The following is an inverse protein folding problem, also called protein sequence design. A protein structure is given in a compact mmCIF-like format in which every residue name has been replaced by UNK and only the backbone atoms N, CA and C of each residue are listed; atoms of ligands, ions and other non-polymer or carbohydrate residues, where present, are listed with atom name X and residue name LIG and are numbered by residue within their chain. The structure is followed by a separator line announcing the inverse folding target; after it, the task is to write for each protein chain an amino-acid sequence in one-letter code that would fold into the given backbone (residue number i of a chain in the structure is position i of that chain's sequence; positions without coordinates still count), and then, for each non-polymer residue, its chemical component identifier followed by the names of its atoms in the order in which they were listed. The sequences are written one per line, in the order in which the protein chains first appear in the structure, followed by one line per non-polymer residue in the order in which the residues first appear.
data_IF_251954094023
#
_entry.id   IF_251954094023
#
_cell.length_a   1.000
_cell.length_b   1.000
_cell.length_c   1.000
_cell.angle_alpha   90.00
_cell.angle_beta   90.00
_cell.angle_gamma   90.00
#
_symmetry.space_group_name_H-M   'P 1'
#
loop_
_entity.id
_entity.type
_entity.pdbx_description
1 polymer ?
#
# COMPACT_ATOMS: atom_id res chain seq x y z
N UNK A 1 22.57 -4.15 -8.22
CA UNK A 1 23.74 -3.54 -8.06
C UNK A 1 23.36 -4.09 -6.06
N UNK A 2 24.28 -5.94 -6.20
CA UNK A 2 24.24 -6.20 -4.93
C UNK A 2 24.95 -5.03 -3.76
N UNK A 3 24.42 -5.04 -2.29
CA UNK A 3 24.93 -3.92 -1.26
C UNK A 3 26.24 -4.49 -1.19
N UNK A 4 26.93 -3.82 -1.11
CA UNK A 4 28.57 -3.82 -0.54
C UNK A 4 28.59 -3.96 0.81
N UNK A 5 28.06 -3.69 1.62
CA UNK A 5 27.44 -3.98 3.10
C UNK A 5 25.97 -4.11 3.65
N UNK A 6 26.34 -4.58 4.62
CA UNK A 6 24.77 -5.44 5.38
C UNK A 6 23.42 -3.58 5.79
N UNK A 7 24.79 -2.44 6.03
CA UNK A 7 24.21 -0.91 5.74
C UNK A 7 23.17 -0.29 4.95
N UNK A 8 24.10 -0.96 3.68
CA UNK A 8 23.47 -0.27 2.77
C UNK A 8 21.89 -1.43 2.36
N UNK A 9 21.72 -2.84 2.17
CA UNK A 9 21.57 -3.36 2.15
C UNK A 9 20.13 -3.26 3.29
N UNK A 10 20.46 -2.85 4.57
CA UNK A 10 19.18 -2.71 5.87
C UNK A 10 18.63 -1.01 5.13
N UNK A 11 19.13 -0.25 4.91
CA UNK A 11 18.34 0.64 4.22
C UNK A 11 17.94 1.25 3.09
N UNK A 12 18.34 0.04 2.13
CA UNK A 12 17.87 -0.32 0.72
C UNK A 12 16.54 -0.92 1.09
N UNK A 13 16.29 -2.19 1.86
CA UNK A 13 15.34 -3.22 1.91
C UNK A 13 14.22 -1.93 3.19
N UNK A 14 14.41 -1.21 3.94
CA UNK A 14 13.90 -0.11 4.88
C UNK A 14 13.01 1.16 3.49
N UNK A 15 13.73 1.21 2.68
CA UNK A 15 13.32 2.23 1.64
C UNK A 15 12.40 1.42 0.56
N UNK A 16 12.65 -0.13 0.27
CA UNK A 16 11.19 -0.68 -0.29
C UNK A 16 9.80 -0.55 0.70
N UNK A 17 10.19 -1.18 1.80
CA UNK A 17 9.28 -1.42 2.95
C UNK A 17 8.53 0.06 2.36
N UNK A 18 9.51 1.39 2.68
CA UNK A 18 8.37 2.66 3.03
C UNK A 18 7.58 3.27 1.80
N UNK A 19 7.96 2.88 0.37
CA UNK A 19 7.43 3.07 -0.25
C UNK A 19 6.17 1.57 -0.77
N UNK A 20 6.16 0.28 -0.43
CA UNK A 20 5.29 -0.45 -0.20
C UNK A 20 4.29 -0.19 0.71
N UNK A 21 4.63 0.22 1.86
CA UNK A 21 3.31 1.30 2.91
C UNK A 21 2.58 2.12 2.27
N UNK A 22 3.40 3.32 1.63
CA UNK A 22 2.68 4.13 0.67
C UNK A 22 1.61 3.64 -0.89
N UNK A 23 1.94 2.77 -1.25
CA UNK A 23 1.32 2.22 -2.13
C UNK A 23 0.44 1.31 -1.43
N UNK A 24 0.01 0.83 -0.50
CA UNK A 24 -0.53 -0.02 0.46
C UNK A 24 -2.02 1.08 0.95
N UNK A 25 -1.36 2.19 0.88
CA UNK A 25 -2.79 3.52 1.47
C UNK A 25 -3.51 3.74 0.65
N UNK A 26 -2.84 4.03 -0.95
CA UNK A 26 -3.87 4.29 -1.85
C UNK A 26 -4.61 3.12 -2.63
N UNK A 27 -3.99 1.78 -2.33
CA UNK A 27 -4.63 0.64 -2.97
C UNK A 27 -5.75 0.56 -1.36
N UNK A 28 -5.90 0.67 -0.26
CA UNK A 28 -6.88 0.61 0.93
C UNK A 28 -7.94 1.66 0.12
N UNK A 29 -7.62 2.93 0.27
CA UNK A 29 -8.48 3.76 -0.17
C UNK A 29 -9.81 3.58 -1.04
N UNK A 30 -8.51 2.81 -2.47
CA UNK A 30 -8.85 2.50 -3.73
C UNK A 30 -10.49 1.26 -3.34
N UNK A 31 -9.91 0.89 -2.16
CA UNK A 31 -10.67 -0.78 -1.57
C UNK A 31 -11.97 0.00 -0.96
N UNK A 32 -11.64 0.78 0.08
CA UNK A 32 -12.73 1.44 0.77
C UNK A 32 -13.62 1.96 -0.18
N UNK A 33 -13.16 2.63 -1.34
CA UNK A 33 -13.96 3.50 -2.21
C UNK A 33 -14.91 2.39 -3.47
N UNK A 34 -14.55 1.60 -3.72
CA UNK A 34 -14.79 -0.03 -4.42
C UNK A 34 -15.84 -1.07 -3.61
N UNK A 35 -16.20 -0.91 -2.38
CA UNK A 35 -16.41 -1.99 -1.54
C UNK A 35 -17.96 -1.19 -1.08
N UNK A 36 -18.93 -2.21 -1.41
CA UNK A 36 -20.38 -2.19 -1.39
C UNK A 36 -20.69 -2.72 0.26
N UNK A 37 -20.03 -3.38 0.73
CA UNK A 37 -20.00 -3.69 2.19
C UNK A 37 -19.39 -3.04 3.12
N UNK A 38 -20.13 -2.24 3.99
CA UNK A 38 -20.13 -1.61 5.22
C UNK A 38 -18.48 -2.23 6.13
N UNK A 39 -18.82 -3.50 6.54
CA UNK A 39 -17.34 -3.97 6.93
C UNK A 39 -16.33 -4.00 6.65
N UNK A 40 -16.50 -4.78 5.70
CA UNK A 40 -14.92 -4.21 4.80
C UNK A 40 -14.40 -2.91 4.43
N UNK A 41 -15.70 -1.90 4.00
CA UNK A 41 -15.02 -0.78 4.49
C UNK A 41 -14.32 -0.20 5.17
N UNK A 42 -14.88 -0.31 6.41
CA UNK A 42 -14.67 -0.09 7.85
C UNK A 42 -13.13 -0.53 8.02
N UNK A 43 -13.03 -1.91 7.69
CA UNK A 43 -12.00 -2.88 7.69
C UNK A 43 -10.50 -1.95 7.50
N UNK A 44 -10.61 -1.38 5.68
CA UNK A 44 -9.82 -0.97 4.91
C UNK A 44 -9.52 0.46 5.57
N UNK A 45 -10.53 1.04 5.61
CA UNK A 45 -9.83 2.76 6.66
C UNK A 45 -9.00 2.53 7.92
N UNK A 46 -9.50 1.06 8.87
CA UNK A 46 -8.72 0.63 9.75
C UNK A 46 -7.38 0.20 9.58
N UNK A 47 -7.16 -0.37 8.73
CA UNK A 47 -5.90 -0.97 7.86
C UNK A 47 -4.88 0.61 7.11
N UNK A 48 -5.75 1.50 6.94
CA UNK A 48 -4.98 2.31 6.00
C UNK A 48 -4.42 3.57 7.20
N UNK A 49 -5.11 3.35 8.16
CA UNK A 49 -4.89 4.52 9.76
C UNK A 49 -3.64 3.79 9.98
N UNK A 50 -3.50 2.05 10.58
CA UNK A 50 -2.66 1.40 10.54
C UNK A 50 -1.27 1.82 9.74
N UNK A 51 -0.99 1.86 8.25
CA UNK A 51 -0.30 1.96 7.98
C UNK A 51 0.23 3.08 7.78
N UNK A 52 -0.40 4.52 7.67
CA UNK A 52 -0.03 5.40 8.28
C UNK A 52 0.97 5.45 9.36
N UNK A 53 0.86 4.74 10.49
CA UNK A 53 1.18 4.97 11.71
C UNK A 53 2.63 4.09 11.75
N UNK A 54 2.69 3.43 10.70
CA UNK A 54 4.10 2.65 10.37
C UNK A 54 5.18 3.57 9.31
N UNK A 55 4.38 4.01 8.35
CA UNK A 55 5.27 5.01 7.51
C UNK A 55 5.90 6.05 8.74
N UNK A 56 5.18 6.72 10.06
CA UNK A 56 5.63 7.40 10.92
C UNK A 56 6.74 7.03 11.58
N UNK A 57 6.08 5.59 11.65
CA UNK A 57 7.93 4.47 12.65
C UNK A 57 8.90 4.84 11.74
N UNK A 58 8.56 4.80 9.99
CA UNK A 58 9.59 4.48 9.78
C UNK A 58 10.42 5.53 9.43
N UNK A 59 9.92 6.55 8.97
CA UNK A 59 10.68 7.87 9.18
C UNK A 59 11.38 8.76 10.36
N UNK A 60 10.98 8.14 11.54
CA UNK A 60 11.68 8.03 12.87
C UNK A 60 13.01 7.22 13.20
N UNK A 61 12.72 5.55 12.49
CA UNK A 61 13.86 4.61 12.20
C UNK A 61 15.08 5.62 10.88
N UNK A 62 14.42 6.24 9.83
CA UNK A 62 15.30 6.98 9.27
C UNK A 62 16.35 7.77 9.85
N UNK A 63 15.84 8.87 10.67
CA UNK A 63 15.94 9.57 11.55
C UNK A 63 17.08 9.48 12.49
N UNK A 64 16.81 8.63 12.88
CA UNK A 64 17.79 8.03 13.98
C UNK A 64 18.66 7.01 13.37
N UNK A 65 18.73 6.84 12.69
CA UNK A 65 19.95 6.47 11.29
C UNK A 65 20.76 7.81 10.52
N UNK A 66 20.66 9.01 10.55
CA UNK A 66 20.86 10.28 10.20
C UNK A 66 20.97 10.11 9.06
N UNK A 67 20.45 9.17 8.21
CA UNK A 67 20.17 9.43 6.41
C UNK A 67 18.79 10.06 6.88
N UNK A 68 18.47 10.52 4.92
CA UNK A 68 16.89 10.60 4.91
C UNK A 68 16.47 9.70 4.57
N UNK A 69 15.36 9.68 4.71
CA UNK A 69 14.30 8.51 3.75
C UNK A 69 14.75 8.84 2.27
N UNK A 70 15.59 8.36 1.92
CA UNK A 70 15.20 8.07 -0.06
C UNK A 70 14.04 7.66 -0.13
N UNK A 71 13.08 8.01 -1.02
CA UNK A 71 12.06 7.82 -2.07
C UNK A 71 13.01 7.35 -3.23
N UNK A 72 14.01 6.41 -3.27
CA UNK A 72 14.70 5.42 -4.31
C UNK A 72 12.85 4.36 -5.13
N UNK A 73 12.58 4.88 -6.03
CA UNK A 73 11.54 4.05 -6.99
C UNK A 73 12.16 3.07 -7.14
N UNK A 74 12.31 1.59 -6.20
CA UNK A 74 12.48 0.51 -6.55
C UNK A 74 11.72 0.07 -7.66
N UNK A 75 11.82 -0.27 -9.03
CA UNK A 75 11.40 -0.70 -9.89
C UNK A 75 10.89 -2.04 -9.98
N UNK A 76 11.26 -2.72 -8.37
CA UNK A 76 10.35 -3.98 -8.24
C UNK A 76 8.67 -3.79 -7.93
N UNK A 77 8.28 -2.91 -7.36
CA UNK A 77 7.28 -2.55 -6.74
C UNK A 77 6.28 -2.06 -7.49
N UNK A 78 6.68 -1.14 -8.79
CA UNK A 78 5.51 -0.27 -9.65
C UNK A 78 5.22 -1.57 -10.59
N UNK A 79 5.71 -2.84 -10.99
CA UNK A 79 5.31 -3.85 -11.44
C UNK A 79 4.21 -4.49 -11.03
N UNK A 80 3.64 -4.97 -9.66
CA UNK A 80 2.81 -5.22 -8.87
C UNK A 80 1.59 -4.54 -8.53
N UNK A 81 2.20 -3.14 -8.88
CA UNK A 81 1.09 -1.92 -8.34
C UNK A 81 -0.11 -1.68 -10.15
N UNK A 82 1.04 -1.48 -10.79
CA UNK A 82 0.39 -1.65 -12.33
C UNK A 82 -0.79 -2.41 -12.59
N UNK A 83 -0.62 -4.05 -12.26
CA UNK A 83 -1.52 -4.74 -12.72
C UNK A 83 -3.12 -4.63 -11.75
N UNK A 84 -2.55 -3.88 -10.40
CA UNK A 84 -4.02 -3.73 -10.16
C UNK A 84 -5.18 -2.80 -10.95
N UNK A 85 -4.92 -1.83 -11.89
CA UNK A 85 -5.13 -1.24 -12.84
C UNK A 85 -6.27 -1.90 -13.77
N UNK A 86 -6.17 -2.81 -14.06
CA UNK A 86 -6.61 -3.43 -14.90
C UNK A 86 -7.93 -4.47 -14.58
N UNK A 87 -7.64 -4.80 -13.33
CA UNK A 87 -8.29 -6.00 -12.96
C UNK A 87 -9.48 -5.73 -12.19
N UNK A 88 -10.24 -4.70 -11.95
CA UNK A 88 -11.29 -3.99 -11.27
C UNK A 88 -12.22 -3.07 -12.14
N UNK A 89 -12.75 -3.90 -13.18
CA UNK A 89 -13.82 -3.00 -13.77
C UNK A 89 -13.87 -1.65 -13.25
N UNK A 90 -14.68 -1.12 -13.92
CA UNK A 90 -15.30 0.06 -13.15
C UNK A 90 -17.15 0.11 -13.81
N UNK A 91 -17.37 -0.09 -12.64
CA UNK A 91 -19.31 -0.29 -12.30
C UNK A 91 -19.33 -1.61 -12.51
N UNK A 92 -20.00 -2.40 -11.77
CA UNK A 92 -21.06 -3.66 -12.18
C UNK A 92 -22.01 -3.86 -10.85
N UNK A 93 -22.84 -2.42 -10.52
CA UNK A 93 -24.11 -2.51 -9.94
C UNK A 93 -24.88 -3.81 -9.92
N UNK A 94 -24.50 -5.26 -9.43
CA UNK A 94 -25.17 -6.34 -9.50
C UNK A 94 -26.98 -5.75 -8.93
N UNK A 95 -27.73 -5.62 -10.01
CA UNK A 95 -29.47 -5.84 -9.38
C UNK A 95 -29.17 -6.82 -8.60
N UNK A 96 -30.07 -7.06 -7.62
CA UNK A 96 -30.25 -8.31 -6.89
C UNK A 96 -32.02 -8.78 -7.26
N UNK A 97 -31.75 -9.21 -8.12
CA UNK A 97 -33.29 -10.06 -8.60
C UNK A 97 -33.33 -11.39 -7.70
N UNK A 98 -34.15 -10.29 -7.21
CA UNK A 98 -35.36 -10.95 -6.01
C UNK A 98 -36.28 -11.75 -6.74
N UNK A 99 -36.55 -12.84 -7.43
CA UNK A 99 -37.67 -13.50 -8.01
C UNK A 99 -38.49 -14.33 -7.01
N UNK A 100 -39.28 -13.44 -6.64
CA UNK A 100 -40.59 -14.29 -5.81
C UNK A 100 -41.76 -14.34 -6.42
N UNK A 101 -42.01 -15.79 -7.55
CA UNK A 101 -43.43 -15.92 -7.15
C UNK A 101 -43.24 -16.96 -7.80
#
# INVERSE_FOLDING_TARGET
MGATSLQELFEHELGDIYFAEHRMVEAYEAFAANSDDQGLTETFEAQRERVGDHIERLVEIFDTMGEPPQEEECQGIEASSASTRSSFPRGRTRTRSTSTT
#
